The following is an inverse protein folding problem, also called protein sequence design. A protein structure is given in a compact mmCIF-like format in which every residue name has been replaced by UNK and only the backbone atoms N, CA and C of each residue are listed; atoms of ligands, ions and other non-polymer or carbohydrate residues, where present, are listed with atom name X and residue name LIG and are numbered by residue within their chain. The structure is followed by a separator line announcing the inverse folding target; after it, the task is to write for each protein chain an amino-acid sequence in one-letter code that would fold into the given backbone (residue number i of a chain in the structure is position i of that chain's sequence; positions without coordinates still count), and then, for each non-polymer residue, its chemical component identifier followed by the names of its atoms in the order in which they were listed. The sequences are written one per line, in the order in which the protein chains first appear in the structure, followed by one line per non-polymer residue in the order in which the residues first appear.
data_IF_786873783344
#
_entry.id   IF_786873783344
#
_cell.length_a   1.000
_cell.length_b   1.000
_cell.length_c   1.000
_cell.angle_alpha   90.00
_cell.angle_beta   90.00
_cell.angle_gamma   90.00
#
_symmetry.space_group_name_H-M   'P 1'
#
loop_
_entity.id
_entity.type
_entity.pdbx_description
1 polymer ?
#
# COMPACT_ATOMS: atom_id res chain seq x y z
N UNK A 1 -2.29 -28.19 -20.87
CA UNK A 1 -2.60 -28.41 -19.57
C UNK A 1 -2.04 -27.00 -18.71
N UNK A 2 -2.41 -26.81 -17.65
CA UNK A 2 -1.33 -25.53 -17.17
C UNK A 2 -0.85 -25.77 -15.73
N UNK A 3 0.06 -25.50 -15.02
CA UNK A 3 0.79 -25.30 -13.81
C UNK A 3 -0.27 -24.14 -13.35
N UNK A 4 -0.68 -24.49 -12.11
CA UNK A 4 -1.48 -23.23 -11.64
C UNK A 4 -0.19 -22.51 -10.34
N UNK A 5 -0.52 -21.18 -10.14
CA UNK A 5 0.21 -20.71 -9.13
C UNK A 5 -0.54 -19.68 -8.11
N UNK A 6 -0.18 -19.29 -6.97
CA UNK A 6 -0.80 -17.79 -6.89
C UNK A 6 0.04 -16.59 -6.70
N UNK A 7 -0.33 -15.63 -6.82
CA UNK A 7 0.57 -14.93 -6.93
C UNK A 7 0.10 -13.64 -6.47
N UNK A 8 -0.09 -12.91 -4.83
CA UNK A 8 -1.70 -12.33 -4.41
C UNK A 8 -0.69 -10.89 -3.36
N UNK A 9 -1.30 -9.73 -3.35
CA UNK A 9 -1.29 -9.08 -2.36
C UNK A 9 -1.71 -9.23 -1.12
N UNK A 10 -2.34 -10.18 -0.76
CA UNK A 10 -2.10 -10.78 0.37
C UNK A 10 -1.65 -11.12 1.28
N UNK A 11 -1.60 -11.40 2.68
CA UNK A 11 -0.98 -11.27 3.77
C UNK A 11 -0.70 -12.95 3.55
N UNK A 12 0.60 -14.13 3.99
CA UNK A 12 0.56 -15.54 3.55
C UNK A 12 -0.69 -16.26 4.56
N UNK A 13 -1.05 -15.72 5.73
CA UNK A 13 -1.95 -16.42 6.75
C UNK A 13 -3.54 -16.17 5.63
N UNK A 14 -3.70 -14.90 4.77
CA UNK A 14 -4.66 -14.46 4.07
C UNK A 14 -5.06 -15.90 3.43
N UNK A 15 -3.81 -15.69 2.30
CA UNK A 15 -3.31 -16.59 1.04
C UNK A 15 -3.79 -18.19 1.33
N UNK A 16 -3.07 -18.81 2.50
CA UNK A 16 -3.52 -19.99 2.52
C UNK A 16 -5.02 -20.32 3.13
N UNK A 17 -5.34 -19.54 3.96
CA UNK A 17 -6.81 -19.37 4.29
C UNK A 17 -7.68 -19.64 2.47
N UNK A 18 -7.56 -18.77 1.95
CA UNK A 18 -7.74 -18.65 0.49
C UNK A 18 -7.70 -20.37 -0.01
N UNK A 19 -6.55 -20.61 -0.23
CA UNK A 19 -5.96 -21.55 -1.07
C UNK A 19 -6.79 -22.87 -0.44
N UNK A 20 -6.92 -23.15 0.78
CA UNK A 20 -7.43 -24.13 1.96
C UNK A 20 -8.47 -24.08 0.74
N UNK A 21 -9.53 -23.35 0.96
CA UNK A 21 -10.83 -23.50 0.42
C UNK A 21 -10.77 -24.16 -0.44
N UNK A 22 -10.38 -23.42 -1.97
CA UNK A 22 -10.47 -23.77 -3.34
C UNK A 22 -9.69 -24.78 -3.89
N UNK A 23 -8.39 -25.48 -2.87
CA UNK A 23 -7.96 -26.37 -3.23
C UNK A 23 -7.45 -27.42 -2.12
N UNK A 24 -8.48 -27.91 -1.57
CA UNK A 24 -8.37 -28.76 0.03
C UNK A 24 -7.37 -29.84 -0.09
N UNK A 25 -7.35 -30.19 -1.30
CA UNK A 25 -6.02 -31.78 -1.59
C UNK A 25 -4.71 -30.72 -1.87
N UNK A 26 -4.46 -29.99 -2.27
CA UNK A 26 -3.42 -28.86 -2.44
C UNK A 26 -3.18 -29.50 -4.39
N UNK A 27 -4.23 -30.43 -5.01
CA UNK A 27 -3.60 -31.03 -6.15
C UNK A 27 -3.59 -29.39 -7.17
N UNK A 28 -4.43 -28.44 -7.27
CA UNK A 28 -4.39 -27.68 -8.11
C UNK A 28 -2.83 -26.58 -8.19
N UNK A 29 -2.88 -25.84 -6.53
CA UNK A 29 -1.83 -25.17 -6.17
C UNK A 29 -0.87 -25.65 -5.49
N UNK A 30 -0.76 -26.64 -4.86
CA UNK A 30 -0.25 -27.06 -3.70
C UNK A 30 0.81 -26.20 -2.96
N UNK A 31 2.20 -26.09 -3.09
CA UNK A 31 3.47 -24.88 -2.38
C UNK A 31 3.27 -23.68 -3.18
N UNK A 32 2.93 -23.65 -4.77
CA UNK A 32 2.86 -22.67 -5.33
C UNK A 32 2.11 -21.06 -5.17
N UNK A 33 2.61 -20.81 -3.88
CA UNK A 33 1.92 -19.75 -3.56
C UNK A 33 2.55 -18.65 -2.94
N UNK A 34 2.60 -17.40 -3.51
CA UNK A 34 3.45 -16.14 -3.51
C UNK A 34 2.45 -15.18 -3.00
N UNK A 35 2.71 -14.37 -1.52
CA UNK A 35 1.76 -13.47 -0.74
C UNK A 35 2.95 -12.45 -0.63
N UNK A 36 2.11 -11.48 -0.28
CA UNK A 36 2.93 -10.05 0.27
C UNK A 36 3.77 -10.23 1.22
N UNK A 37 3.48 -11.09 1.93
CA UNK A 37 4.41 -11.47 2.98
C UNK A 37 5.98 -12.44 2.98
N UNK A 38 5.92 -12.98 1.66
CA UNK A 38 7.31 -13.31 1.10
C UNK A 38 8.29 -12.37 0.49
N UNK A 39 7.88 -11.09 -0.28
CA UNK A 39 8.11 -10.19 -0.52
C UNK A 39 8.70 -9.53 0.38
N UNK A 40 10.07 -8.71 -0.37
CA UNK A 40 10.86 -7.93 0.52
C UNK A 40 10.09 -6.91 0.87
N UNK A 41 9.33 -5.93 2.02
CA UNK A 41 8.08 -4.97 2.21
C UNK A 41 9.48 -3.53 1.76
N UNK A 42 10.21 -3.41 1.66
CA UNK A 42 10.98 -2.47 1.38
C UNK A 42 11.15 -2.15 0.12
N UNK A 43 10.75 -2.98 -1.22
CA UNK A 43 10.04 -3.02 -2.59
C UNK A 43 8.93 -2.02 -2.50
N UNK A 44 7.89 -2.36 -2.04
CA UNK A 44 6.65 -1.88 -1.86
C UNK A 44 6.92 -0.06 -1.45
N UNK A 45 7.42 0.08 -0.02
CA UNK A 45 7.85 1.32 0.32
C UNK A 45 8.41 1.77 -0.50
N UNK A 46 9.53 1.65 -1.12
CA UNK A 46 10.26 2.65 -2.28
C UNK A 46 9.35 3.32 -3.30
N UNK A 47 8.32 1.81 -3.91
CA UNK A 47 7.50 2.13 -5.12
C UNK A 47 6.92 3.15 -4.61
N UNK A 48 5.69 3.29 -3.58
CA UNK A 48 4.82 4.02 -3.01
C UNK A 48 5.77 5.35 -2.96
N UNK A 49 6.77 5.29 -1.71
CA UNK A 49 7.31 6.79 -2.16
C UNK A 49 7.91 7.60 -2.68
N UNK A 50 7.99 6.55 -4.26
CA UNK A 50 7.62 7.34 -5.48
C UNK A 50 7.04 7.69 -6.49
N UNK A 51 5.69 7.30 -5.94
CA UNK A 51 4.35 7.63 -6.48
C UNK A 51 4.20 6.27 -7.44
N UNK A 52 4.90 5.50 -7.27
CA UNK A 52 4.51 3.91 -8.34
C UNK A 52 4.19 3.13 -7.61
N UNK A 53 3.29 2.29 -8.49
CA UNK A 53 2.53 1.00 -7.89
C UNK A 53 3.75 -0.13 -7.43
N UNK A 54 3.20 -0.91 -6.25
CA UNK A 54 3.91 -1.88 -6.10
C UNK A 54 4.00 -2.94 -7.09
N UNK A 55 5.25 -3.40 -7.65
CA UNK A 55 5.28 -4.67 -9.10
C UNK A 55 5.34 -5.78 -8.40
N UNK A 56 4.26 -6.48 -9.21
CA UNK A 56 5.04 -8.42 -9.03
C UNK A 56 5.91 -8.81 -9.71
N UNK A 57 6.62 -9.73 -9.95
CA UNK A 57 7.42 -10.43 -10.21
C UNK A 57 7.80 -11.83 -10.18
N UNK A 58 7.54 -12.30 -12.01
CA UNK A 58 7.80 -13.81 -11.82
C UNK A 58 8.64 -14.63 -11.12
N UNK A 59 9.91 -13.84 -10.96
CA UNK A 59 11.46 -14.55 -10.43
C UNK A 59 10.69 -14.77 -8.59
N UNK A 60 9.68 -14.29 -8.22
CA UNK A 60 9.16 -14.69 -6.68
C UNK A 60 8.21 -16.30 -7.02
N UNK A 61 7.89 -16.59 -8.25
CA UNK A 61 7.53 -17.50 -8.43
C UNK A 61 8.16 -19.11 -8.71
N UNK A 62 9.51 -19.05 -8.25
CA UNK A 62 10.95 -19.91 -8.92
C UNK A 62 10.69 -20.04 -10.13
N UNK A 63 10.17 -19.03 -11.32
CA UNK A 63 9.94 -18.99 -12.97
C UNK A 63 11.51 -18.06 -13.21
N UNK A 64 12.03 -18.70 -14.31
CA UNK A 64 13.15 -18.02 -15.23
C UNK A 64 12.71 -17.18 -15.55
N UNK A 65 13.27 -15.74 -14.49
CA UNK A 65 12.61 -14.08 -15.12
C UNK A 65 12.85 -14.11 -16.68
N UNK A 66 13.98 -14.70 -17.26
CA UNK A 66 14.51 -14.20 -18.72
C UNK A 66 13.60 -14.72 -19.59
N UNK A 67 13.62 -16.34 -19.43
CA UNK A 67 12.03 -17.07 -19.99
C UNK A 67 10.70 -17.23 -19.61
N UNK A 68 10.02 -15.97 -19.79
CA UNK A 68 8.33 -15.99 -19.65
C UNK A 68 7.36 -16.85 -20.75
N UNK A 69 8.11 -17.16 -21.69
CA UNK A 69 7.63 -17.55 -23.13
C UNK A 69 6.53 -18.80 -22.30
N UNK A 70 6.07 -19.65 -21.40
CA UNK A 70 5.35 -20.54 -21.37
C UNK A 70 4.79 -19.77 -19.76
N UNK A 71 4.57 -18.80 -19.71
CA UNK A 71 3.84 -18.27 -18.19
C UNK A 71 2.52 -17.27 -18.94
N UNK A 72 1.80 -17.36 -18.59
CA UNK A 72 0.20 -16.84 -18.50
C UNK A 72 0.00 -16.23 -17.11
N UNK A 73 -0.34 -14.77 -17.40
CA UNK A 73 -1.03 -14.54 -16.36
C UNK A 73 -2.14 -13.69 -16.25
N UNK A 74 -2.87 -13.99 -15.03
CA UNK A 74 -4.65 -13.71 -15.08
C UNK A 74 -4.34 -12.94 -13.75
N UNK A 75 -5.04 -11.37 -14.16
CA UNK A 75 -5.21 -10.60 -12.85
C UNK A 75 -5.96 -9.40 -13.66
N UNK A 76 -6.89 -8.77 -12.68
CA UNK A 76 -7.46 -7.36 -12.86
C UNK A 76 -6.72 -6.42 -13.04
N UNK A 77 -5.33 -6.13 -12.22
CA UNK A 77 -4.65 -4.99 -12.34
C UNK A 77 -3.26 -5.29 -13.42
N UNK A 78 -3.10 -4.69 -14.42
CA UNK A 78 -2.37 -5.06 -15.38
C UNK A 78 -0.97 -3.91 -14.75
N UNK A 79 -1.56 -2.88 -14.06
CA UNK A 79 -0.50 -2.23 -13.55
C UNK A 79 0.44 -2.33 -12.42
N UNK A 80 0.35 -3.40 -12.10
CA UNK A 80 1.20 -4.32 -10.98
C UNK A 80 2.14 -5.26 -11.19
N UNK A 81 1.72 -5.32 -12.82
CA UNK A 81 2.53 -6.05 -13.93
C UNK A 81 3.64 -5.81 -14.94
N UNK A 82 3.40 -4.33 -14.67
CA UNK A 82 4.13 -3.15 -15.54
C UNK A 82 3.73 -3.31 -16.99
N UNK A 83 2.17 -3.33 -16.83
CA UNK A 83 1.94 -4.19 -18.03
C UNK A 83 2.50 -5.19 -19.40
N UNK A 84 2.37 -6.36 -18.85
CA UNK A 84 3.71 -7.22 -19.35
C UNK A 84 2.82 -7.96 -20.31
N UNK A 85 3.19 -8.38 -21.62
CA UNK A 85 2.60 -9.12 -22.72
C UNK A 85 2.34 -9.97 -22.40
N UNK A 86 2.35 -11.16 -21.16
CA UNK A 86 1.48 -12.08 -20.73
C UNK A 86 0.70 -11.85 -19.75
N UNK A 87 0.20 -10.81 -19.73
CA UNK A 87 -0.91 -10.25 -18.49
C UNK A 87 -2.40 -10.66 -19.68
N UNK A 88 -3.19 -11.27 -19.32
CA UNK A 88 -4.48 -11.30 -19.88
C UNK A 88 -5.21 -10.72 -18.66
N UNK A 89 -5.62 -9.55 -19.14
CA UNK A 89 -6.73 -8.54 -18.07
C UNK A 89 -8.17 -9.00 -17.80
N UNK A 90 -8.61 -9.13 -16.54
CA UNK A 90 -9.98 -9.79 -16.10
C UNK A 90 -10.68 -9.10 -15.64
N UNK A 91 -11.88 -9.53 -15.85
CA UNK A 91 -13.19 -7.87 -15.24
C UNK A 91 -12.78 -8.20 -13.92
N UNK A 92 -12.55 -7.15 -13.07
CA UNK A 92 -12.70 -7.23 -11.52
C UNK A 92 -14.03 -7.74 -10.71
N UNK A 93 -13.57 -8.91 -10.14
CA UNK A 93 -14.86 -10.04 -9.35
C UNK A 93 -15.46 -9.13 -8.08
N UNK A 94 -16.82 -8.45 -8.09
CA UNK A 94 -17.32 -7.19 -7.68
C UNK A 94 -18.74 -8.37 -7.18
N UNK A 95 -18.57 -9.14 -6.15
CA UNK A 95 -19.67 -9.71 -5.14
C UNK A 95 -20.05 -8.87 -4.40
N UNK A 96 -19.22 -8.39 -3.44
CA UNK A 96 -19.60 -7.32 -2.48
C UNK A 96 -19.75 -5.96 -3.86
N UNK A 97 -20.67 -5.57 -3.20
CA UNK A 97 -21.33 -4.10 -3.93
C UNK A 97 -20.54 -2.98 -3.09
N UNK A 98 -20.19 -2.85 -1.59
CA UNK A 98 -19.48 -1.81 -1.16
C UNK A 98 -17.95 -2.41 -0.41
N UNK A 99 -17.44 -3.70 -1.27
CA UNK A 99 -16.50 -4.05 -0.57
C UNK A 99 -15.43 -3.39 -2.09
N UNK A 100 -14.42 -2.62 -1.54
CA UNK A 100 -13.17 -2.21 -2.17
C UNK A 100 -12.25 -3.44 -1.86
N UNK A 101 -10.95 -3.49 -2.61
CA UNK A 101 -10.12 -4.59 -2.73
C UNK A 101 -8.92 -3.88 -1.14
N UNK A 102 -9.47 -5.02 -0.46
CA UNK A 102 -9.11 -5.56 0.98
C UNK A 102 -7.17 -5.56 0.84
N UNK A 103 -6.99 -5.68 -0.56
CA UNK A 103 -5.01 -6.12 0.19
C UNK A 103 -4.60 -5.40 -0.66
N UNK A 104 -5.18 -4.22 -1.09
CA UNK A 104 -4.41 -3.51 -1.91
C UNK A 104 -3.56 -2.34 -1.32
N UNK A 105 -2.23 -2.76 -1.38
CA UNK A 105 -0.75 -2.25 -0.81
C UNK A 105 -1.11 -0.70 -0.84
N UNK A 106 -2.05 -0.09 -1.56
CA UNK A 106 -1.98 1.70 -1.79
C UNK A 106 -2.56 2.68 -0.96
N UNK A 107 -2.33 2.01 0.50
CA UNK A 107 -2.53 2.93 1.83
C UNK A 107 -3.88 3.75 1.47
N UNK A 108 -5.03 3.36 1.17
CA UNK A 108 -6.18 3.71 1.72
C UNK A 108 -7.12 3.51 2.32
N UNK A 109 -6.43 3.44 3.20
CA UNK A 109 -7.19 2.43 5.01
C UNK A 109 -9.31 2.66 4.65
N UNK A 110 -9.73 1.68 5.18
CA UNK A 110 -11.09 1.80 5.27
C UNK A 110 -11.18 0.94 6.70
N UNK A 111 -10.81 1.69 7.40
CA UNK A 111 -11.88 1.61 9.06
C UNK A 111 -12.34 2.91 8.81
N UNK A 112 -13.86 3.28 8.69
CA UNK A 112 -14.46 4.50 9.14
C UNK A 112 -15.66 4.98 8.00
N UNK A 113 -16.40 3.95 7.96
CA UNK A 113 -17.46 4.40 7.84
C UNK A 113 -19.05 4.15 8.70
N UNK A 114 -19.01 5.23 9.58
CA UNK A 114 -20.03 4.65 10.48
C UNK A 114 -21.07 5.31 9.73
N UNK A 115 -22.65 4.42 10.21
CA UNK A 115 -23.77 4.77 10.13
C UNK A 115 -23.96 5.77 10.55
N UNK A 116 -24.79 6.36 9.54
CA UNK A 116 -25.27 8.08 9.98
C UNK A 116 -27.10 8.17 9.65
N UNK A 117 -27.67 7.29 9.45
CA UNK A 117 -28.99 7.11 8.89
C UNK A 117 -29.72 8.12 10.25
N UNK A 118 -30.06 9.28 9.56
CA UNK A 118 -31.11 10.25 10.57
C UNK A 118 -31.34 11.92 9.62
N UNK A 119 -32.35 11.52 8.99
CA UNK A 119 -33.37 12.67 8.73
C UNK A 119 -33.20 14.02 9.20
N UNK A 120 -32.73 14.57 8.82
CA UNK A 120 -33.43 16.24 9.90
C UNK A 120 -33.67 17.04 8.81
N UNK A 121 -34.78 17.22 8.66
CA UNK A 121 -35.62 18.80 7.91
C UNK A 121 -35.26 19.63 8.00
N UNK A 122 -34.83 20.11 6.90
CA UNK A 122 -34.58 21.54 6.83
C UNK A 122 -35.26 22.84 7.28
N UNK A 123 -36.04 23.43 8.27
CA UNK A 123 -36.78 24.55 8.57
C UNK A 123 -35.83 25.92 8.90
N UNK A 124 -36.16 27.01 8.30
CA UNK A 124 -35.76 28.10 8.24
C UNK A 124 -35.99 29.22 9.72
N UNK A 125 -35.28 30.06 9.84
CA UNK A 125 -35.14 30.57 10.88
C UNK A 125 -34.03 31.63 10.94
N UNK A 126 -34.06 32.82 10.56
CA UNK A 126 -32.97 34.20 10.55
C UNK A 126 -32.89 34.64 12.42
N UNK A 127 -31.66 34.91 12.33
CA UNK A 127 -31.49 35.82 13.75
C UNK A 127 -30.27 36.34 13.58
N UNK A 128 -30.07 37.73 13.51
CA UNK A 128 -29.42 38.67 13.63
C UNK A 128 -28.34 38.94 14.97
N UNK A 129 -27.23 38.88 15.37
CA UNK A 129 -26.38 39.22 16.52
C UNK A 129 -24.95 39.43 16.52
N UNK A 130 -24.67 41.20 16.73
CA UNK A 130 -23.15 41.11 16.45
C UNK A 130 -23.19 41.29 18.63
N UNK A 131 -21.50 41.07 19.14
CA UNK A 131 -21.48 41.03 19.99
C UNK A 131 -19.64 40.60 20.27
N UNK A 132 -18.65 42.46 20.19
CA UNK A 132 -17.19 42.02 19.96
C UNK A 132 -16.86 41.76 21.97
N UNK A 133 -15.60 41.75 21.79
CA UNK A 133 -15.28 41.28 23.26
C UNK A 133 -13.84 41.22 23.24
N UNK A 134 -13.04 42.18 23.60
CA UNK A 134 -11.51 42.97 23.89
C UNK A 134 -10.72 41.81 24.89
N UNK A 135 -9.62 41.38 25.17
CA UNK A 135 -9.24 41.24 26.14
C UNK A 135 -7.40 40.88 25.87
N UNK A 136 -6.70 41.84 26.21
CA UNK A 136 -5.18 42.13 26.13
C UNK A 136 -4.08 41.63 26.71
N UNK A 137 -2.59 41.33 26.78
CA UNK A 137 -1.98 40.72 28.01
C UNK A 137 -0.51 40.64 27.55
N UNK A 138 0.22 41.16 27.55
CA UNK A 138 1.91 41.21 27.46
C UNK A 138 3.07 40.43 28.34
N UNK A 139 3.91 40.21 27.74
CA UNK A 139 5.51 39.86 28.77
C UNK A 139 6.66 39.80 27.89
N UNK A 140 7.63 40.42 28.04
CA UNK A 140 8.83 40.59 27.43
C UNK A 140 10.38 39.78 28.16
N UNK A 141 10.79 39.07 27.37
CA UNK A 141 12.63 39.86 27.53
C UNK A 141 12.87 38.15 28.32
N UNK A 142 14.53 37.51 27.99
CA UNK A 142 16.24 38.34 27.62
C UNK A 142 16.83 37.36 27.94
N UNK A 143 17.94 37.29 27.06
CA UNK A 143 19.32 37.36 27.61
C UNK A 143 19.79 35.61 27.31
N UNK A 144 21.16 35.52 26.99
CA UNK A 144 22.17 34.54 27.75
C UNK A 144 23.00 33.93 26.46
N UNK A 145 24.27 33.99 26.42
CA UNK A 145 25.52 34.05 25.41
C UNK A 145 26.28 32.58 26.26
N UNK A 146 27.10 31.64 25.04
CA UNK A 146 28.09 30.95 25.43
C UNK A 146 27.83 29.48 25.22
N UNK A 147 28.88 28.77 24.81
CA UNK A 147 30.18 28.87 23.68
C UNK A 147 31.24 27.98 23.95
N UNK A 148 32.06 27.53 22.88
CA UNK A 148 33.09 26.66 22.40
C UNK A 148 32.50 25.57 22.50
N UNK A 149 32.93 24.84 21.53
CA UNK A 149 34.16 24.60 20.68
C UNK A 149 34.84 23.21 20.51
N UNK A 150 35.10 22.35 19.24
CA UNK A 150 35.66 20.80 19.35
C UNK A 150 35.78 20.33 17.59
N UNK A 151 36.71 20.72 17.18
CA UNK A 151 37.22 20.64 15.44
C UNK A 151 37.05 19.12 15.36
N UNK A 152 37.09 18.84 14.42
CA UNK A 152 37.17 17.15 13.70
C UNK A 152 37.05 17.47 12.25
N UNK A 153 38.25 18.12 11.85
CA UNK A 153 38.73 17.72 9.83
C UNK A 153 39.54 16.84 9.46
N UNK A 154 39.35 15.98 9.06
CA UNK A 154 40.99 14.89 8.61
C UNK A 154 40.42 14.80 7.30
N UNK A 155 41.59 15.08 6.15
CA UNK A 155 41.58 14.40 4.81
C UNK A 155 42.61 15.16 4.41
N UNK A 156 43.36 13.80 3.27
CA UNK A 156 44.51 14.52 2.62
C UNK A 156 45.51 13.91 2.84
N UNK A 157 45.62 12.45 2.27
CA UNK A 157 45.90 11.87 1.02
C UNK A 157 47.89 12.40 0.32
N UNK A 158 48.47 10.83 0.66
CA UNK A 158 49.39 10.74 0.26
C UNK A 158 49.75 10.06 -0.97
N UNK A 159 50.68 10.63 -2.23
CA UNK A 159 50.58 9.53 -2.67
C UNK A 159 52.06 8.73 -2.86
N UNK A 160 51.88 7.84 -3.50
CA UNK A 160 52.66 6.66 -4.01
C UNK A 160 53.01 6.00 -5.34
#
# INVERSE_FOLDING_TARGET
MFQLCVDTQGTRPYAQRIASELDPDGALFGARVVSRSDVDPSLAKSAMAEGRVPQKRLQWMHLNPKDSSMVLIVDDKPSVWDFAKNVVTIEPYKYFVEGRDVNNASGGGVLGDGVSGGDKKKANGAGKGKGEGKGDGEGEGDGGEGGGGGAGAGAGAGAA
#
